data_IF_189785767793
#
_entry.id   IF_189785767793
#
_cell.length_a   1.000
_cell.length_b   1.000
_cell.length_c   1.000
_cell.angle_alpha   90.00
_cell.angle_beta   90.00
_cell.angle_gamma   90.00
#
_symmetry.space_group_name_H-M   'P 1'
#
loop_
_entity.id
_entity.type
_entity.pdbx_description
1 polymer ?
#
# COMPACT_ATOMS: atom_id res chain seq x y z
N UNK A 1 -4.81 -5.40 10.84
CA UNK A 1 -4.98 -5.64 9.37
C UNK A 1 -6.28 -6.09 8.94
N UNK A 2 -6.81 -7.00 9.29
CA UNK A 2 -8.03 -7.30 8.98
C UNK A 2 -9.49 -6.57 8.91
N UNK A 3 -9.33 -5.78 10.05
CA UNK A 3 -10.94 -4.78 9.36
C UNK A 3 -10.54 -3.57 8.92
N UNK A 4 -9.46 -3.36 8.19
CA UNK A 4 -9.17 -2.22 7.22
C UNK A 4 -9.76 -2.37 5.54
N UNK A 5 -9.50 -3.85 5.27
CA UNK A 5 -10.05 -4.58 4.18
C UNK A 5 -11.57 -4.37 3.90
N UNK A 6 -12.19 -5.01 4.90
CA UNK A 6 -13.54 -4.79 5.12
C UNK A 6 -14.11 -3.32 5.07
N UNK A 7 -13.46 -2.44 5.74
CA UNK A 7 -14.15 -0.93 5.40
C UNK A 7 -13.77 -0.62 4.22
N UNK A 8 -12.70 -0.96 3.55
CA UNK A 8 -12.70 -0.59 2.12
C UNK A 8 -13.96 -1.84 1.20
N UNK A 9 -14.06 -2.85 1.54
CA UNK A 9 -14.94 -3.25 0.86
C UNK A 9 -16.53 -2.96 0.62
N UNK A 10 -16.79 -2.68 2.14
CA UNK A 10 -18.17 -2.15 2.29
C UNK A 10 -17.89 -0.42 1.77
N UNK A 11 -16.62 0.64 1.57
CA UNK A 11 -17.04 1.52 1.13
C UNK A 11 -17.51 0.92 -0.77
N UNK A 12 -16.94 0.04 -1.70
CA UNK A 12 -16.95 -0.36 -2.34
C UNK A 12 -18.28 -0.93 -2.81
N UNK A 13 -18.66 -1.83 -1.95
CA UNK A 13 -20.38 -2.17 -2.22
C UNK A 13 -21.23 -0.98 -1.76
N UNK A 14 -21.03 -0.24 -1.09
CA UNK A 14 -21.95 1.28 -1.21
C UNK A 14 -21.49 1.90 -2.40
N UNK A 15 -20.07 2.14 -3.02
CA UNK A 15 -20.41 2.72 -4.64
C UNK A 15 -20.92 2.37 -5.19
N UNK A 16 -20.76 1.09 -5.20
CA UNK A 16 -21.64 -0.18 -6.18
C UNK A 16 -23.07 0.11 -6.13
N UNK A 17 -23.34 0.11 -5.43
CA UNK A 17 -25.22 0.15 -4.65
C UNK A 17 -26.03 1.23 -5.25
N UNK A 18 -24.85 3.09 -5.18
CA UNK A 18 -24.73 4.40 -5.33
C UNK A 18 -25.26 4.14 -6.62
N UNK A 19 -24.20 3.76 -7.77
CA UNK A 19 -23.99 3.95 -9.19
C UNK A 19 -25.22 3.12 -9.50
N UNK A 20 -25.78 1.81 -9.26
CA UNK A 20 -26.92 0.68 -9.46
C UNK A 20 -28.00 1.66 -9.00
N UNK A 21 -28.44 2.27 -8.24
CA UNK A 21 -29.28 3.08 -7.65
C UNK A 21 -29.66 4.40 -8.81
N UNK A 22 -29.00 5.29 -8.38
CA UNK A 22 -28.61 6.45 -10.10
C UNK A 22 -29.18 5.93 -11.11
N UNK A 23 -28.36 4.47 -11.67
CA UNK A 23 -28.88 4.27 -12.77
C UNK A 23 -30.28 3.55 -12.91
N UNK A 24 -31.07 2.91 -11.50
CA UNK A 24 -31.87 2.56 -11.50
C UNK A 24 -33.14 3.57 -11.58
N UNK A 25 -32.94 4.87 -11.05
CA UNK A 25 -33.85 5.93 -10.93
C UNK A 25 -33.67 6.75 -12.62
N UNK A 26 -32.50 6.33 -13.28
CA UNK A 26 -32.62 6.85 -14.47
C UNK A 26 -33.22 6.07 -15.77
N UNK A 27 -33.39 5.14 -15.61
CA UNK A 27 -34.25 3.97 -16.58
C UNK A 27 -35.52 4.74 -15.87
N UNK A 28 -35.87 4.54 -14.80
CA UNK A 28 -37.24 4.35 -14.23
C UNK A 28 -37.54 5.95 -14.86
N UNK A 29 -37.36 7.24 -14.38
CA UNK A 29 -37.75 8.21 -14.85
C UNK A 29 -38.17 8.61 -16.55
N UNK A 30 -36.64 7.71 -17.08
CA UNK A 30 -37.02 7.35 -18.74
C UNK A 30 -38.65 6.51 -19.27
N UNK A 31 -38.57 5.25 -18.54
CA UNK A 31 -39.75 4.70 -18.97
C UNK A 31 -41.09 5.67 -18.40
N UNK A 32 -41.11 6.37 -17.71
CA UNK A 32 -42.29 7.36 -16.88
C UNK A 32 -42.18 8.79 -18.35
N UNK A 33 -41.44 8.87 -19.17
CA UNK A 33 -40.99 10.06 -19.66
C UNK A 33 -41.43 9.62 -21.18
N UNK A 34 -41.17 8.66 -21.83
CA UNK A 34 -41.16 8.19 -23.01
C UNK A 34 -41.93 6.94 -23.84
N UNK A 35 -42.74 6.87 -22.35
CA UNK A 35 -43.84 5.55 -22.92
C UNK A 35 -43.16 4.22 -23.51
N UNK A 36 -41.84 4.40 -23.10
CA UNK A 36 -40.64 3.01 -23.60
C UNK A 36 -40.11 3.05 -25.01
N UNK A 37 -39.90 4.45 -25.78
CA UNK A 37 -39.77 4.72 -27.19
C UNK A 37 -37.82 5.39 -26.52
N UNK A 38 -37.43 4.60 -27.29
CA UNK A 38 -35.50 5.25 -27.16
C UNK A 38 -35.57 6.53 -27.36
N UNK A 39 -35.26 7.97 -26.55
CA UNK A 39 -34.73 9.35 -27.00
C UNK A 39 -34.41 9.50 -28.21
N UNK A 40 -34.04 9.89 -29.16
CA UNK A 40 -33.19 10.15 -30.02
C UNK A 40 -32.45 11.44 -30.73
N UNK A 41 -32.90 11.71 -29.09
CA UNK A 41 -32.46 13.75 -29.07
C UNK A 41 -31.01 13.19 -28.16
N UNK A 42 -29.88 13.68 -28.75
CA UNK A 42 -28.57 14.10 -27.76
C UNK A 42 -29.14 14.79 -26.60
N UNK A 43 -29.80 15.78 -26.37
CA UNK A 43 -29.98 16.79 -25.19
C UNK A 43 -30.44 15.92 -24.32
N UNK A 44 -31.17 15.14 -24.30
CA UNK A 44 -31.64 14.40 -23.22
C UNK A 44 -30.04 13.04 -22.06
N UNK A 45 -29.42 12.83 -23.27
CA UNK A 45 -28.76 12.05 -23.07
C UNK A 45 -27.41 12.79 -21.94
N UNK A 46 -27.49 14.36 -22.42
CA UNK A 46 -26.40 15.10 -21.74
C UNK A 46 -26.86 16.01 -20.43
N UNK A 47 -28.49 15.79 -20.70
CA UNK A 47 -29.17 16.03 -19.15
C UNK A 47 -28.64 14.95 -18.48
N UNK A 48 -28.96 13.81 -18.45
CA UNK A 48 -29.22 12.56 -17.60
C UNK A 48 -27.47 12.42 -17.03
N UNK A 49 -26.30 12.77 -18.47
CA UNK A 49 -25.06 12.60 -18.03
C UNK A 49 -24.62 13.80 -17.12
N UNK A 50 -25.14 15.25 -17.07
CA UNK A 50 -25.23 16.12 -16.18
C UNK A 50 -25.60 15.90 -14.54
N UNK A 51 -26.60 14.94 -14.31
CA UNK A 51 -27.36 14.73 -13.42
C UNK A 51 -26.04 13.62 -12.80
N UNK A 52 -25.48 12.72 -13.17
CA UNK A 52 -24.94 11.83 -13.19
C UNK A 52 -23.56 12.15 -12.48
N UNK A 53 -23.01 13.23 -13.56
CA UNK A 53 -21.97 13.38 -13.09
C UNK A 53 -21.77 14.72 -12.39
N UNK A 54 -22.83 15.34 -12.10
CA UNK A 54 -22.95 16.39 -10.07
C UNK A 54 -23.46 15.52 -9.15
N UNK A 55 -23.54 14.55 -9.19
CA UNK A 55 -23.95 13.25 -8.16
C UNK A 55 -22.91 12.67 -7.66
N UNK A 56 -22.39 12.24 -8.89
CA UNK A 56 -21.47 11.30 -8.39
C UNK A 56 -19.85 12.25 -7.94
N UNK A 57 -19.69 13.52 -8.78
CA UNK A 57 -18.63 14.26 -8.65
C UNK A 57 -17.94 14.12 -6.67
N UNK A 58 -19.25 14.88 -6.68
CA UNK A 58 -18.73 14.75 -4.26
C UNK A 58 -18.44 13.62 -4.04
N UNK A 59 -18.99 12.28 -4.24
CA UNK A 59 -18.88 11.19 -4.12
C UNK A 59 -17.89 10.62 -4.34
N UNK A 60 -17.20 10.78 -5.51
CA UNK A 60 -16.07 9.96 -5.71
C UNK A 60 -14.96 10.98 -4.92
N UNK A 61 -15.03 12.29 -5.20
CA UNK A 61 -13.84 13.06 -4.23
C UNK A 61 -14.05 12.74 -2.88
N UNK A 62 -15.10 12.49 -2.30
CA UNK A 62 -14.77 12.47 -0.91
C UNK A 62 -14.68 10.54 -0.86
N UNK A 63 -14.44 9.47 -1.46
CA UNK A 63 -13.87 8.20 -1.66
C UNK A 63 -12.55 8.43 -1.89
N UNK A 64 -12.36 9.24 -2.73
CA UNK A 64 -10.65 10.09 -3.00
C UNK A 64 -9.72 10.34 -1.59
N UNK A 65 -10.45 10.91 -1.01
CA UNK A 65 -9.91 11.56 0.09
C UNK A 65 -9.99 10.68 1.37
N UNK A 66 -10.56 9.59 1.22
CA UNK A 66 -10.51 8.66 2.30
C UNK A 66 -9.49 7.42 1.88
N UNK A 67 -9.55 7.17 0.36
CA UNK A 67 -8.54 6.23 0.20
C UNK A 67 -7.15 6.90 -0.06
N UNK A 68 -6.93 8.23 0.49
CA UNK A 68 -5.71 8.82 0.11
C UNK A 68 -5.20 8.73 2.15
N UNK A 69 -6.16 8.74 2.48
CA UNK A 69 -5.98 8.63 4.17
C UNK A 69 -5.58 7.86 4.82
N UNK A 70 -6.40 6.59 4.01
CA UNK A 70 -6.06 5.27 4.55
C UNK A 70 -4.24 4.93 3.71
N UNK A 71 -4.30 5.17 2.69
CA UNK A 71 -3.03 5.11 1.94
C UNK A 71 -1.54 5.72 2.91
N UNK A 72 -1.70 6.55 3.61
CA UNK A 72 -1.01 7.76 4.28
C UNK A 72 -0.81 6.96 5.35
N UNK A 73 -1.80 6.42 5.95
CA UNK A 73 -1.89 5.29 7.09
C UNK A 73 -0.86 4.50 7.10
N UNK A 74 -1.32 3.51 5.90
CA UNK A 74 -0.35 2.21 5.49
C UNK A 74 0.75 2.42 5.58
N UNK A 75 1.33 4.08 4.39
CA UNK A 75 2.22 3.91 4.16
C UNK A 75 3.10 4.56 5.68
N UNK A 76 3.08 5.13 6.40
CA UNK A 76 3.32 5.57 8.06
C UNK A 76 3.72 4.08 8.95
N UNK A 77 2.94 2.99 8.91
CA UNK A 77 3.27 1.87 9.50
C UNK A 77 4.09 1.02 8.34
N UNK A 78 3.98 1.12 7.32
CA UNK A 78 4.91 0.51 6.63
C UNK A 78 6.54 1.32 7.08
N UNK A 79 6.65 1.95 7.38
CA UNK A 79 7.70 3.06 7.05
C UNK A 79 8.24 2.67 8.69
N UNK A 80 7.40 2.31 9.71
CA UNK A 80 8.08 2.18 10.89
C UNK A 80 8.22 0.56 11.20
N UNK A 81 7.63 -0.36 10.72
CA UNK A 81 8.38 -1.51 10.46
C UNK A 81 9.47 -1.90 9.50
N UNK A 82 9.67 -0.54 8.39
CA UNK A 82 11.09 -0.90 7.86
C UNK A 82 12.20 -0.19 8.49
N UNK A 83 11.87 0.95 9.30
CA UNK A 83 12.68 1.62 10.26
C UNK A 83 13.47 0.51 11.63
N UNK A 84 12.66 -0.21 12.05
CA UNK A 84 12.67 -1.47 13.37
C UNK A 84 13.61 -2.48 12.13
N UNK A 85 13.48 -3.00 11.28
CA UNK A 85 14.16 -3.68 10.33
C UNK A 85 15.56 -3.29 10.15
N UNK A 86 15.30 -2.14 9.49
CA UNK A 86 16.70 -1.80 9.03
C UNK A 86 17.59 -1.40 10.55
N UNK A 87 17.43 -1.04 11.63
CA UNK A 87 17.87 -0.86 13.10
C UNK A 87 18.50 -2.34 13.06
N UNK A 88 17.37 -3.27 13.00
CA UNK A 88 17.75 -4.61 13.37
C UNK A 88 19.06 -5.20 12.38
N UNK A 89 19.06 -4.77 11.14
CA UNK A 89 19.70 -5.31 10.41
C UNK A 89 21.39 -4.13 11.03
N UNK A 90 21.59 -3.00 10.65
CA UNK A 90 22.21 -2.43 11.62
C UNK A 90 22.89 -3.34 12.61
N UNK A 91 22.51 -3.28 13.47
CA UNK A 91 22.90 -4.38 14.71
C UNK A 91 23.22 -5.90 14.21
N UNK A 92 22.88 -6.24 13.49
CA UNK A 92 23.48 -7.73 13.16
C UNK A 92 24.92 -7.19 12.11
N UNK A 93 25.00 -6.28 11.75
CA UNK A 93 25.91 -5.94 10.47
C UNK A 93 26.92 -5.46 11.28
N UNK A 94 27.03 -4.86 12.47
CA UNK A 94 28.10 -4.16 13.59
C UNK A 94 28.84 -5.72 14.09
N UNK A 95 27.65 -6.28 14.74
CA UNK A 95 27.99 -8.17 15.47
C UNK A 95 28.70 -8.64 14.29
N UNK A 96 28.35 -8.88 12.84
CA UNK A 96 29.17 -9.30 12.05
C UNK A 96 30.59 -9.06 11.93
N UNK A 97 30.75 -7.80 11.94
CA UNK A 97 32.21 -7.12 11.41
C UNK A 97 32.59 -7.43 12.64
N UNK A 98 32.41 -7.25 14.00
CA UNK A 98 33.08 -7.59 15.57
C UNK A 98 33.54 -9.22 15.50
N UNK A 99 32.38 -10.04 14.42
CA UNK A 99 33.18 -10.97 14.76
C UNK A 99 34.42 -11.27 13.82
N UNK A 100 34.12 -11.08 12.40
CA UNK A 100 35.16 -10.95 11.48
C UNK A 100 36.29 -10.23 11.87
N UNK A 101 36.35 -9.40 12.79
CA UNK A 101 37.46 -8.72 12.99
C UNK A 101 38.36 -10.03 14.36
N UNK A 102 37.30 -10.32 15.07
CA UNK A 102 38.01 -11.55 16.27
C UNK A 102 38.91 -12.76 15.25
N UNK A 103 38.01 -13.06 14.47
CA UNK A 103 38.43 -14.01 13.23
C UNK A 103 39.88 -13.25 13.31
N UNK A 104 40.17 -12.61 12.32
CA UNK A 104 41.34 -12.32 12.13
C UNK A 104 41.90 -11.87 13.01
N UNK A 105 42.21 -11.37 13.89
CA UNK A 105 42.77 -11.41 15.26
C UNK A 105 43.26 -12.94 15.39
N UNK A 106 42.09 -13.51 16.06
CA UNK A 106 43.03 -14.87 16.01
C UNK A 106 43.84 -15.56 15.01
N UNK A 107 43.43 -15.62 14.13
CA UNK A 107 44.07 -16.34 13.22
C UNK A 107 45.61 -15.38 13.00
N UNK A 108 46.32 -13.89 13.29
CA UNK A 108 46.76 -13.22 13.35
C UNK A 108 47.77 -13.68 14.66
N UNK A 109 47.33 -14.26 15.66
CA UNK A 109 47.94 -14.38 16.99
C UNK A 109 48.59 -16.01 16.94
N UNK A 110 47.38 -16.69 16.24
CA UNK A 110 48.04 -18.17 15.93
C UNK A 110 49.09 -18.26 14.79
N UNK A 111 49.15 -17.60 13.62
CA UNK A 111 50.40 -17.56 13.06
C UNK A 111 51.55 -16.91 13.73
N UNK A 112 51.63 -16.33 14.51
CA UNK A 112 52.71 -15.54 15.13
C UNK A 112 52.96 -16.39 16.12
N UNK A 113 52.38 -17.07 16.79
CA UNK A 113 52.86 -18.42 18.19
C UNK A 113 53.66 -19.75 17.11
N UNK A 114 52.59 -20.01 16.04
CA UNK A 114 53.44 -21.08 15.01
C UNK A 114 54.77 -21.07 14.82
N UNK A 115 55.10 -19.19 14.36
CA UNK A 115 56.19 -18.85 13.74
C UNK A 115 56.99 -18.60 15.48
N UNK A 116 57.31 -18.31 16.48
CA UNK A 116 57.59 -18.30 17.72
C UNK A 116 57.63 -19.53 17.65
N UNK A 117 57.35 -20.50 17.95
CA UNK A 117 57.31 -22.11 18.16
C UNK A 117 58.46 -22.93 17.25
N UNK A 118 58.64 -22.47 16.05
CA UNK A 118 59.31 -22.97 14.67
C UNK A 118 60.78 -22.16 15.63
N UNK A 119 60.85 -21.08 15.45
CA UNK A 119 61.70 -20.29 16.09
C UNK A 119 62.72 -20.68 17.21
N UNK A 120 62.57 -21.26 18.22
CA UNK A 120 62.62 -21.72 19.18
C UNK A 120 63.01 -23.72 18.82
N UNK A 121 62.19 -24.22 18.26
CA UNK A 121 62.94 -25.96 17.49
C UNK A 121 64.13 -25.67 16.91
N UNK A 122 64.50 -24.57 16.09
CA UNK A 122 66.19 -24.10 15.52
C UNK A 122 67.40 -24.06 16.49
N UNK A 123 67.08 -23.34 17.61
CA UNK A 123 67.74 -22.95 18.47
C UNK A 123 67.82 -24.05 19.81
#
# INVERSE_FOLDING_TARGET
>A
MRDFTKVFERLIWFLAALIVFSGGVAIYQYRKVFDGTLSTSSNDWGALGSFIGGVFSPVIAFATLIAVVVTIRLQRTMLETQKEEFQRLYKLQGKSLDLTEKEARFFKDKAFSDELNAQKSYS
#
